data_IF_114931217077
#
_entry.id   IF_114931217077
#
_cell.length_a   1.000
_cell.length_b   1.000
_cell.length_c   1.000
_cell.angle_alpha   90.00
_cell.angle_beta   90.00
_cell.angle_gamma   90.00
#
_symmetry.space_group_name_H-M   'P 1'
#
loop_
_entity.id
_entity.type
_entity.pdbx_description
1 polymer ?
#
# COMPACT_ATOMS: atom_id res chain seq x y z
N UNK A 1 29.36 7.66 31.21
CA UNK A 1 28.72 7.54 29.76
C UNK A 1 28.75 6.46 29.19
N UNK A 2 28.52 5.15 29.29
CA UNK A 2 28.54 3.87 28.71
C UNK A 2 26.71 3.49 28.71
N UNK A 3 25.65 4.32 29.85
CA UNK A 3 24.73 3.93 29.51
C UNK A 3 23.78 4.32 28.10
N UNK A 4 24.23 5.92 27.70
CA UNK A 4 23.51 6.27 26.59
C UNK A 4 23.65 6.01 25.08
N UNK A 5 24.60 5.17 24.68
CA UNK A 5 25.43 4.35 23.66
C UNK A 5 24.33 3.66 23.53
N UNK A 6 24.23 2.70 24.69
CA UNK A 6 23.40 1.50 24.11
C UNK A 6 21.74 1.50 23.97
N UNK A 7 21.26 2.82 24.57
CA UNK A 7 19.78 3.11 24.02
C UNK A 7 19.81 3.20 22.35
N UNK A 8 20.71 4.07 21.91
CA UNK A 8 20.88 4.74 20.44
C UNK A 8 21.12 3.97 19.60
N UNK A 9 22.03 2.46 20.07
CA UNK A 9 21.82 1.42 18.91
C UNK A 9 20.55 0.63 18.84
N UNK A 10 20.15 0.75 19.89
CA UNK A 10 18.64 0.26 19.75
C UNK A 10 17.32 0.79 18.84
N UNK A 11 17.70 2.37 18.16
CA UNK A 11 17.17 3.14 17.44
C UNK A 11 17.11 2.53 15.86
N UNK A 12 15.97 1.82 14.87
CA UNK A 12 16.36 1.92 13.78
C UNK A 12 16.89 3.25 13.08
N UNK A 13 17.67 2.72 12.18
CA UNK A 13 18.80 3.74 11.63
C UNK A 13 17.59 4.53 10.64
N UNK A 14 16.67 3.98 10.11
CA UNK A 14 15.53 5.00 9.13
C UNK A 14 15.11 5.92 10.19
N UNK A 15 14.90 6.12 11.33
CA UNK A 15 14.51 6.98 12.01
C UNK A 15 15.42 8.42 12.00
N UNK A 16 16.50 8.21 12.33
CA UNK A 16 17.55 9.23 12.09
C UNK A 16 17.20 9.44 10.38
N UNK A 17 17.39 8.93 9.54
CA UNK A 17 16.92 9.37 8.47
C UNK A 17 15.92 9.91 8.48
N UNK A 18 14.61 9.76 8.88
CA UNK A 18 13.58 10.50 9.29
C UNK A 18 13.57 12.04 9.86
N UNK A 19 14.42 11.97 10.59
CA UNK A 19 14.88 13.36 11.11
C UNK A 19 15.44 14.11 10.23
N UNK A 20 16.66 13.55 9.58
CA UNK A 20 17.50 14.85 8.71
C UNK A 20 16.65 15.24 7.95
N UNK A 21 15.92 14.17 7.11
CA UNK A 21 15.27 14.52 5.67
C UNK A 21 14.07 15.71 6.63
N UNK A 22 13.51 15.83 7.58
CA UNK A 22 12.61 16.32 8.26
C UNK A 22 13.09 17.88 8.71
N UNK A 23 14.44 17.73 9.06
CA UNK A 23 15.31 19.42 9.48
C UNK A 23 15.90 19.72 8.01
N UNK A 24 15.80 19.34 7.23
CA UNK A 24 16.24 19.63 5.92
C UNK A 24 15.34 20.46 4.91
N UNK A 25 14.38 19.91 5.13
CA UNK A 25 12.60 20.56 4.79
C UNK A 25 12.52 21.20 5.43
N UNK A 26 12.44 21.84 6.57
CA UNK A 26 12.26 23.13 7.35
C UNK A 26 13.11 23.89 7.29
N UNK A 27 13.95 23.48 6.84
CA UNK A 27 14.74 24.64 6.20
C UNK A 27 14.47 25.29 4.85
N UNK A 28 14.33 24.35 3.97
CA UNK A 28 14.77 24.60 2.35
C UNK A 28 13.07 24.82 1.98
N UNK A 29 12.12 23.66 2.35
CA UNK A 29 10.76 23.69 1.75
C UNK A 29 10.09 24.90 2.29
N UNK A 30 9.16 25.45 1.85
CA UNK A 30 8.44 26.74 2.33
C UNK A 30 7.14 26.06 2.68
N UNK A 31 6.75 26.30 4.03
CA UNK A 31 5.11 25.66 4.48
C UNK A 31 5.22 24.23 4.63
N UNK A 32 7.17 23.60 4.89
CA UNK A 32 7.06 21.99 5.45
C UNK A 32 6.32 21.96 6.76
N UNK A 33 6.75 22.37 7.71
CA UNK A 33 5.92 22.57 9.01
C UNK A 33 4.71 23.06 9.09
N UNK A 34 3.92 23.76 7.85
CA UNK A 34 2.60 23.89 8.49
C UNK A 34 1.56 22.99 8.70
N UNK A 35 0.93 22.95 9.66
CA UNK A 35 -0.63 22.11 9.83
C UNK A 35 -0.82 20.93 8.92
N UNK A 36 -1.80 21.73 7.93
CA UNK A 36 -2.25 21.33 7.02
C UNK A 36 -1.42 20.50 5.66
N UNK A 37 0.06 20.88 5.48
CA UNK A 37 0.99 20.34 5.06
C UNK A 37 1.10 18.68 5.74
N UNK A 38 1.49 19.20 7.05
CA UNK A 38 1.58 17.68 8.07
C UNK A 38 0.42 16.50 7.51
N UNK A 39 -0.87 16.89 8.04
CA UNK A 39 -2.10 16.18 7.32
C UNK A 39 -1.84 15.50 6.20
N UNK A 40 -1.17 16.28 5.04
CA UNK A 40 -1.23 15.58 3.17
C UNK A 40 -0.25 14.87 4.02
N UNK A 41 0.99 14.86 4.70
CA UNK A 41 2.39 14.30 4.39
C UNK A 41 1.39 13.19 5.11
N UNK A 42 0.73 12.70 6.44
CA UNK A 42 -0.25 11.74 6.98
C UNK A 42 -1.05 11.00 5.76
N UNK A 43 -1.53 11.41 5.52
CA UNK A 43 -2.76 10.90 4.49
C UNK A 43 -2.56 10.23 3.38
N UNK A 44 -1.02 11.01 2.98
CA UNK A 44 0.31 10.62 1.95
C UNK A 44 0.23 9.18 2.56
N UNK A 45 1.54 8.91 3.43
CA UNK A 45 1.61 8.21 4.26
C UNK A 45 0.45 6.87 4.29
N UNK A 46 -0.90 7.09 5.04
CA UNK A 46 -1.30 6.23 4.87
C UNK A 46 -1.73 5.56 3.78
N UNK A 47 -2.65 6.06 2.78
CA UNK A 47 -2.71 5.43 1.06
C UNK A 47 -0.81 4.49 0.35
N UNK A 48 -0.13 5.13 1.15
CA UNK A 48 1.58 4.22 0.84
C UNK A 48 1.33 3.37 1.74
N UNK A 49 1.10 3.15 3.22
CA UNK A 49 1.20 2.31 3.85
C UNK A 49 0.04 1.02 3.30
N UNK A 50 -1.00 1.20 3.02
CA UNK A 50 -1.96 0.17 2.67
C UNK A 50 -1.78 -0.76 1.39
N UNK A 51 -1.10 0.19 0.76
CA UNK A 51 -0.60 -0.52 -0.43
C UNK A 51 0.47 -1.77 -0.21
N UNK A 52 1.47 -0.75 0.59
CA UNK A 52 3.04 -1.31 1.01
C UNK A 52 2.65 -2.51 1.93
N UNK A 53 1.86 -3.00 2.94
CA UNK A 53 1.12 -3.94 3.30
C UNK A 53 1.26 -5.27 2.31
N UNK A 54 0.25 -4.69 1.43
CA UNK A 54 0.73 -6.22 0.42
C UNK A 54 2.17 -6.44 -0.10
N UNK A 55 2.57 -5.37 -0.55
CA UNK A 55 4.14 -5.52 -0.56
C UNK A 55 4.71 -6.06 0.15
N UNK A 56 4.59 -5.84 1.46
CA UNK A 56 5.87 -6.37 2.59
C UNK A 56 5.71 -7.87 2.79
N UNK A 57 4.53 -8.33 2.79
CA UNK A 57 4.17 -10.11 2.62
C UNK A 57 4.70 -10.63 1.69
N UNK A 58 4.86 -10.14 0.06
CA UNK A 58 5.55 -10.25 -1.36
C UNK A 58 6.83 -10.58 -0.92
N UNK A 59 7.02 -9.63 -0.39
CA UNK A 59 8.99 -9.22 -0.45
C UNK A 59 9.43 -10.17 0.87
N UNK A 60 8.71 -10.44 1.78
CA UNK A 60 8.82 -11.24 3.66
C UNK A 60 8.73 -12.73 2.67
N UNK A 61 8.19 -13.05 1.75
CA UNK A 61 8.08 -14.50 1.07
C UNK A 61 8.95 -14.64 -0.09
N UNK A 62 10.25 -13.44 -0.38
CA UNK A 62 11.50 -13.72 -1.46
C UNK A 62 10.42 -13.23 -2.79
N UNK A 63 9.61 -12.44 -2.63
CA UNK A 63 9.08 -12.32 -4.12
C UNK A 63 8.74 -10.78 -4.17
N UNK A 64 8.44 -10.27 -5.61
CA UNK A 64 8.07 -9.24 -5.75
C UNK A 64 5.92 -8.84 -6.13
N UNK A 65 5.41 -8.11 -6.10
CA UNK A 65 4.24 -7.48 -6.23
C UNK A 65 3.96 -6.58 -7.36
N UNK A 66 4.37 -6.31 -8.38
CA UNK A 66 4.66 -5.15 -8.92
C UNK A 66 3.34 -4.57 -9.42
N UNK A 67 1.94 -5.84 -9.39
CA UNK A 67 0.50 -5.63 -10.16
C UNK A 67 -0.58 -4.52 -9.20
N UNK A 68 0.27 -3.65 -7.74
CA UNK A 68 -0.28 -3.68 -7.09
C UNK A 68 -0.69 -1.88 -7.28
N UNK A 69 0.10 -1.47 -8.25
CA UNK A 69 -0.44 0.06 -8.72
C UNK A 69 -1.42 0.51 -9.90
N UNK A 70 -1.43 -0.98 -10.81
CA UNK A 70 -2.08 -1.30 -11.41
C UNK A 70 -3.58 -1.44 -10.99
N UNK A 71 -3.66 -2.80 -10.12
CA UNK A 71 -4.35 -3.25 -9.34
C UNK A 71 -5.50 -2.20 -8.69
N UNK A 72 -4.52 -0.97 -8.28
CA UNK A 72 -5.54 0.02 -7.27
C UNK A 72 -6.20 0.80 -8.43
N UNK A 73 -5.85 1.02 -9.18
CA UNK A 73 -5.91 2.25 -10.29
C UNK A 73 -7.56 1.50 -11.23
N UNK A 74 -7.55 0.23 -11.68
CA UNK A 74 -8.40 -0.70 -11.93
C UNK A 74 -9.45 -0.68 -10.84
N UNK A 75 -9.41 -0.82 -9.53
CA UNK A 75 -10.05 -1.52 -8.74
C UNK A 75 -11.12 0.05 -8.52
N UNK A 76 -10.16 1.08 -7.93
CA UNK A 76 -10.57 2.25 -7.66
C UNK A 76 -11.82 3.00 -8.91
N UNK A 77 -10.80 2.73 -10.43
CA UNK A 77 -11.64 3.02 -11.30
C UNK A 77 -13.08 2.78 -11.79
N UNK A 78 -13.50 1.10 -11.38
CA UNK A 78 -14.68 0.30 -11.72
C UNK A 78 -15.68 1.16 -10.26
N UNK A 79 -14.95 1.45 -9.20
CA UNK A 79 -15.51 2.05 -8.14
C UNK A 79 -16.03 3.13 -8.47
N UNK A 80 -15.28 3.97 -8.86
CA UNK A 80 -15.57 4.95 -9.23
C UNK A 80 -16.33 5.51 -10.45
N UNK A 81 -16.64 4.48 -11.33
CA UNK A 81 -17.59 4.02 -12.40
C UNK A 81 -18.33 4.09 -11.88
N UNK A 82 -18.83 3.02 -11.30
CA UNK A 82 -20.44 2.78 -9.73
C UNK A 82 -20.84 4.17 -9.18
N UNK A 83 -19.97 4.31 -8.37
CA UNK A 83 -20.32 5.79 -7.69
C UNK A 83 -20.75 6.70 -8.52
N UNK A 84 -20.28 6.96 -10.24
CA UNK A 84 -20.92 8.01 -10.86
C UNK A 84 -21.98 7.98 -11.82
N UNK A 85 -22.21 6.30 -11.58
CA UNK A 85 -23.56 5.85 -11.95
C UNK A 85 -24.75 6.31 -10.84
N UNK A 86 -24.53 6.95 -9.90
CA UNK A 86 -25.56 7.28 -8.95
C UNK A 86 -25.68 8.62 -8.60
N UNK A 87 -27.10 9.31 -8.54
CA UNK A 87 -27.18 10.76 -8.49
C UNK A 87 -26.52 11.19 -7.38
N UNK A 88 -26.80 10.61 -6.00
CA UNK A 88 -26.05 11.11 -4.72
C UNK A 88 -25.77 9.63 -4.31
N UNK A 89 -25.00 9.13 -3.78
CA UNK A 89 -24.61 8.16 -3.55
C UNK A 89 -24.65 8.16 -1.68
N UNK A 90 -25.36 7.30 -1.13
CA UNK A 90 -25.35 7.30 0.47
C UNK A 90 -24.33 6.21 1.11
N UNK A 91 -24.08 6.15 2.39
CA UNK A 91 -23.12 5.35 2.85
C UNK A 91 -22.93 3.76 2.62
N UNK A 92 -24.17 3.19 2.33
CA UNK A 92 -24.32 2.00 1.37
C UNK A 92 -23.72 1.82 -0.12
N UNK A 93 -23.97 2.55 -0.69
CA UNK A 93 -23.39 2.86 -1.96
C UNK A 93 -21.89 2.75 -1.55
N UNK A 94 -21.13 3.71 -0.94
CA UNK A 94 -19.85 3.82 -0.41
C UNK A 94 -19.50 2.30 0.15
N UNK A 95 -20.35 1.70 0.98
CA UNK A 95 -19.62 0.09 1.34
C UNK A 95 -19.85 -0.61 0.06
N UNK A 96 -20.62 -0.53 -0.90
CA UNK A 96 -20.71 -1.29 -2.17
C UNK A 96 -19.21 -1.01 -3.08
N UNK A 97 -18.99 0.28 -2.95
CA UNK A 97 -18.07 0.39 -3.55
C UNK A 97 -16.55 0.32 -3.00
N UNK A 98 -16.63 0.03 -1.66
CA UNK A 98 -15.38 -0.68 -0.84
C UNK A 98 -15.15 -1.96 -1.18
N UNK A 99 -16.46 -2.67 -1.35
CA UNK A 99 -16.41 -3.73 -1.63
C UNK A 99 -15.94 -4.22 -3.16
N UNK A 100 -16.89 -3.51 -4.02
CA UNK A 100 -16.08 -3.61 -5.32
C UNK A 100 -14.65 -3.65 -5.08
N UNK A 101 -14.11 -2.50 -5.03
CA UNK A 101 -12.61 -2.11 -5.21
C UNK A 101 -11.89 -3.11 -4.59
N UNK A 102 -12.12 -3.86 -3.34
CA UNK A 102 -11.55 -4.61 -2.66
C UNK A 102 -11.46 -5.78 -3.29
N UNK A 103 -12.96 -6.63 -4.04
CA UNK A 103 -13.09 -7.90 -4.58
C UNK A 103 -12.61 -7.81 -6.07
N UNK A 104 -12.29 -6.84 -6.54
CA UNK A 104 -11.75 -6.66 -7.87
C UNK A 104 -10.10 -6.97 -7.58
N UNK A 105 -9.52 -6.16 -6.55
CA UNK A 105 -8.39 -6.38 -6.17
C UNK A 105 -7.87 -7.93 -5.82
N UNK A 106 -9.15 -8.37 -4.73
CA UNK A 106 -9.05 -10.16 -4.64
C UNK A 106 -8.72 -10.54 -6.00
N UNK A 107 -9.26 -10.82 -7.05
CA UNK A 107 -9.80 -11.30 -8.08
C UNK A 107 -8.60 -11.34 -8.83
N UNK A 108 -7.84 -10.01 -9.02
CA UNK A 108 -6.47 -9.73 -9.77
C UNK A 108 -5.35 -10.13 -9.09
N UNK A 109 -5.40 -10.14 -7.93
CA UNK A 109 -4.49 -11.28 -6.60
C UNK A 109 -4.31 -12.21 -6.60
N UNK A 110 -5.75 -13.42 -6.90
CA UNK A 110 -5.86 -14.52 -6.80
C UNK A 110 -5.35 -15.10 -8.17
N UNK A 111 -5.46 -14.39 -9.03
CA UNK A 111 -5.07 -14.81 -10.27
C UNK A 111 -3.41 -15.00 -10.44
N UNK A 112 -3.02 -13.41 -10.15
CA UNK A 112 -1.31 -13.78 -9.56
C UNK A 112 -0.87 -14.95 -8.89
N UNK A 113 -1.49 -14.80 -7.88
CA UNK A 113 -1.38 -15.76 -6.22
C UNK A 113 -1.48 -17.70 -7.40
N UNK A 114 -2.74 -17.72 -8.14
CA UNK A 114 -3.16 -19.14 -8.70
C UNK A 114 -1.70 -19.31 -9.91
N UNK A 115 -0.80 -18.20 -10.55
CA UNK A 115 -0.18 -18.30 -11.52
C UNK A 115 1.14 -18.79 -10.54
N UNK A 116 1.57 -17.84 -9.75
CA UNK A 116 2.33 -17.73 -9.11
C UNK A 116 2.95 -19.14 -8.34
N UNK A 117 2.13 -19.46 -7.77
CA UNK A 117 1.89 -20.60 -6.80
C UNK A 117 1.29 -21.96 -7.21
N UNK A 118 0.56 -22.31 -8.00
CA UNK A 118 0.22 -23.40 -8.19
C UNK A 118 0.95 -23.76 -9.73
N UNK A 119 1.17 -22.45 -11.04
CA UNK A 119 1.83 -22.95 -12.16
C UNK A 119 2.93 -22.50 -11.87
N UNK A 120 3.39 -22.20 -11.03
CA UNK A 120 5.48 -21.75 -10.98
C UNK A 120 5.82 -20.91 -12.04
N UNK A 121 4.70 -19.81 -12.06
CA UNK A 121 5.20 -18.36 -13.13
C UNK A 121 6.42 -17.89 -12.55
N UNK A 122 7.24 -17.07 -13.08
CA UNK A 122 7.87 -15.70 -12.43
C UNK A 122 7.12 -14.87 -12.18
N UNK A 123 7.00 -14.34 -11.22
CA UNK A 123 6.00 -13.63 -10.01
C UNK A 123 6.78 -12.03 -10.75
N UNK A 124 7.54 -12.04 -11.69
CA UNK A 124 8.19 -10.53 -11.73
C UNK A 124 7.19 -10.39 -13.45
N UNK A 125 7.35 -11.56 -14.12
CA UNK A 125 6.66 -11.73 -15.36
C UNK A 125 4.97 -11.57 -15.28
N UNK A 126 4.13 -12.01 -14.01
CA UNK A 126 2.84 -12.09 -13.80
C UNK A 126 2.47 -10.67 -13.50
N UNK A 127 3.24 -9.87 -12.58
CA UNK A 127 2.71 -9.31 -12.00
C UNK A 127 2.82 -7.89 -12.99
N UNK A 128 3.91 -8.00 -13.34
CA UNK A 128 4.04 -6.32 -14.19
C UNK A 128 3.04 -6.93 -15.53
N UNK A 129 3.00 -8.15 -16.18
CA UNK A 129 1.74 -8.05 -16.96
C UNK A 129 0.68 -7.22 -16.41
N UNK A 130 -0.25 -8.18 -15.18
CA UNK A 130 -1.14 -7.92 -14.73
C UNK A 130 -1.61 -6.54 -14.62
N UNK A 131 -0.04 -6.03 -13.96
CA UNK A 131 -0.12 -3.89 -13.73
C UNK A 131 -0.29 -3.43 -15.08
N UNK A 132 0.21 -3.74 -16.20
CA UNK A 132 0.07 -3.27 -17.38
C UNK A 132 -1.47 -3.19 -17.93
N UNK A 133 -1.98 -5.01 -18.07
CA UNK A 133 -3.27 -4.81 -17.76
C UNK A 133 -4.42 -3.88 -16.89
N UNK A 134 -4.44 -3.68 -15.80
CA UNK A 134 -4.62 -2.91 -15.02
C UNK A 134 -5.05 -1.54 -15.71
N UNK A 135 -4.26 -0.66 -15.64
CA UNK A 135 -3.82 0.51 -16.50
C UNK A 135 -4.37 0.68 -17.82
N UNK A 136 -4.60 -0.82 -18.77
CA UNK A 136 -4.89 -0.49 -19.82
C UNK A 136 -6.26 -0.72 -19.70
N UNK A 137 -6.73 -1.28 -18.69
CA UNK A 137 -8.55 -1.71 -18.63
C UNK A 137 -9.17 -0.14 -18.19
N UNK A 138 -8.21 0.04 -17.11
CA UNK A 138 -8.70 1.44 -16.41
C UNK A 138 -8.97 2.69 -17.78
N UNK A 139 -8.02 2.42 -18.34
CA UNK A 139 -8.04 3.29 -19.50
C UNK A 139 -9.50 3.01 -20.07
N UNK A 140 -9.62 2.07 -20.80
CA UNK A 140 -10.54 1.63 -21.54
C UNK A 140 -11.96 1.67 -20.87
N UNK A 141 -12.22 1.48 -19.55
CA UNK A 141 -13.80 1.91 -19.20
C UNK A 141 -14.17 3.21 -19.10
N UNK A 142 -13.09 4.33 -18.70
CA UNK A 142 -13.24 5.36 -18.94
C UNK A 142 -13.00 6.23 -19.92
N UNK A 143 -12.64 5.78 -21.48
CA UNK A 143 -11.81 6.30 -22.72
C UNK A 143 -11.06 7.42 -22.67
N UNK A 144 -9.93 7.24 -21.10
CA UNK A 144 -9.21 7.28 -21.57
C UNK A 144 -9.31 9.05 -19.77
N UNK A 145 -10.49 9.25 -19.51
CA UNK A 145 -11.12 10.33 -18.78
C UNK A 145 -11.12 10.25 -17.39
N UNK A 146 -11.02 11.08 -16.85
CA UNK A 146 -10.61 10.99 -15.00
C UNK A 146 -12.43 11.43 -14.43
N UNK A 147 -12.60 10.85 -13.92
CA UNK A 147 -13.85 11.00 -13.06
C UNK A 147 -13.68 11.58 -11.96
N UNK A 148 -14.97 12.45 -11.67
CA UNK A 148 -14.32 13.26 -10.19
C UNK A 148 -16.20 14.09 -10.15
N UNK A 149 -15.85 14.78 -9.25
CA UNK A 149 -17.39 15.53 -8.02
C UNK A 149 -17.77 15.01 -7.41
N UNK A 150 -17.42 13.97 -6.50
CA UNK A 150 -18.33 12.63 -5.32
C UNK A 150 -18.72 13.56 -4.47
N UNK A 151 -19.86 13.46 -3.91
CA UNK A 151 -20.25 14.04 -2.87
C UNK A 151 -19.26 13.81 -1.31
N UNK A 152 -19.65 14.47 -0.20
CA UNK A 152 -19.14 14.63 1.04
C UNK A 152 -19.20 12.65 1.73
N UNK A 153 -20.35 12.40 1.23
CA UNK A 153 -20.38 10.84 2.32
C UNK A 153 -19.05 10.20 1.09
N UNK A 154 -19.17 9.98 0.10
CA UNK A 154 -17.69 9.60 -0.92
C UNK A 154 -16.52 9.95 -0.43
N UNK A 155 -16.71 11.03 0.34
CA UNK A 155 -15.45 11.77 0.38
C UNK A 155 -14.94 11.32 1.49
N UNK A 156 -15.56 11.13 2.39
CA UNK A 156 -15.45 10.80 4.03
C UNK A 156 -14.39 9.74 4.80
N UNK A 157 -14.10 8.70 3.95
CA UNK A 157 -13.12 7.34 4.34
C UNK A 157 -12.09 8.23 3.97
N UNK A 158 -11.79 9.46 2.90
CA UNK A 158 -10.29 9.81 2.81
C UNK A 158 -10.02 11.16 3.24
N UNK A 159 -11.26 11.99 3.21
CA UNK A 159 -10.70 13.47 3.71
C UNK A 159 -11.34 13.75 4.81
N UNK A 160 -12.42 13.24 5.65
CA UNK A 160 -13.28 12.98 6.66
C UNK A 160 -12.33 12.91 7.85
N UNK A 161 -13.38 13.40 8.95
CA UNK A 161 -12.56 13.34 9.89
C UNK A 161 -13.73 13.15 11.09
N UNK A 162 -13.01 12.27 12.40
CA UNK A 162 -13.62 11.86 13.43
C UNK A 162 -13.14 11.98 14.71
N UNK A 163 -13.85 12.90 15.84
CA UNK A 163 -12.97 13.90 16.67
C UNK A 163 -11.60 14.08 16.42
N UNK A 164 -11.63 15.09 15.19
CA UNK A 164 -10.51 15.65 15.19
C UNK A 164 -9.13 14.76 14.23
N UNK A 165 -9.30 13.66 14.27
CA UNK A 165 -8.66 12.94 13.72
C UNK A 165 -9.31 12.17 11.96
N UNK A 166 -7.98 12.35 11.14
CA UNK A 166 -8.85 12.13 9.63
C UNK A 166 -9.33 10.56 9.68
N UNK A 167 -10.40 10.04 9.32
CA UNK A 167 -10.46 8.88 9.10
C UNK A 167 -9.40 8.15 8.77
N UNK A 168 -9.18 8.42 7.13
CA UNK A 168 -8.19 7.80 6.77
C UNK A 168 -7.11 7.18 7.32
N UNK A 169 -6.38 7.78 8.63
CA UNK A 169 -5.69 7.42 9.30
C UNK A 169 -5.81 6.22 10.46
N UNK A 170 -6.95 6.62 10.86
CA UNK A 170 -7.76 5.71 11.53
C UNK A 170 -8.08 4.46 11.08
N UNK A 171 -8.53 4.03 9.81
CA UNK A 171 -8.85 3.17 8.96
C UNK A 171 -6.96 2.49 8.59
N UNK A 172 -6.18 2.93 8.33
CA UNK A 172 -4.75 2.54 8.42
C UNK A 172 -4.03 2.55 9.80
N UNK A 173 -4.53 2.78 11.00
CA UNK A 173 -4.13 2.04 12.02
C UNK A 173 -4.39 0.77 12.36
N UNK A 174 -6.01 0.50 12.08
CA UNK A 174 -6.68 -0.58 12.21
C UNK A 174 -6.18 -2.07 10.99
N UNK A 175 -6.28 -1.36 10.05
CA UNK A 175 -5.65 -2.24 9.26
C UNK A 175 -3.90 -2.76 9.24
N UNK A 176 -3.62 -1.98 9.36
CA UNK A 176 -1.64 -2.03 9.97
C UNK A 176 -1.69 -2.96 10.86
N UNK A 177 -2.56 -2.96 11.99
CA UNK A 177 -2.65 -3.36 13.41
C UNK A 177 -2.77 -4.33 13.57
N UNK A 178 -4.18 -4.83 12.36
CA UNK A 178 -4.53 -6.09 12.27
C UNK A 178 -3.93 -6.86 11.24
N UNK A 179 -2.87 -6.42 10.58
CA UNK A 179 -1.94 -7.11 9.69
C UNK A 179 -0.82 -7.81 10.62
N UNK A 180 -0.44 -6.42 11.62
CA UNK A 180 0.73 -7.12 12.22
C UNK A 180 0.49 -8.14 13.41
N UNK A 181 -0.54 -8.00 13.84
CA UNK A 181 -0.89 -9.54 14.42
C UNK A 181 -1.22 -10.52 13.72
N UNK A 182 -2.01 -10.83 12.35
CA UNK A 182 -1.75 -11.76 11.98
C UNK A 182 -0.31 -12.11 11.26
N UNK A 183 0.97 -11.21 11.35
CA UNK A 183 2.47 -11.71 10.86
C UNK A 183 2.95 -12.28 11.75
N UNK A 184 2.77 -11.83 13.49
CA UNK A 184 3.11 -12.40 14.34
C UNK A 184 2.69 -13.51 14.77
N UNK A 185 1.51 -13.54 15.00
CA UNK A 185 1.13 -13.88 16.34
C UNK A 185 0.10 -15.54 15.26
N UNK A 186 -0.04 -15.33 14.22
CA UNK A 186 -0.59 -16.33 13.32
C UNK A 186 0.26 -17.77 12.96
N UNK A 187 -0.13 -18.69 12.35
CA UNK A 187 0.39 -19.65 11.25
C UNK A 187 0.64 -19.55 10.11
N UNK A 188 -0.34 -18.45 9.77
CA UNK A 188 0.04 -17.95 7.99
C UNK A 188 1.21 -16.94 8.35
N UNK A 189 1.21 -16.16 9.48
CA UNK A 189 2.65 -15.02 9.35
C UNK A 189 3.73 -15.81 9.39
N UNK A 190 3.93 -17.08 10.06
CA UNK A 190 5.12 -18.05 10.24
C UNK A 190 4.87 -18.55 8.88
N UNK A 191 3.94 -18.86 8.19
CA UNK A 191 4.59 -19.83 7.05
C UNK A 191 5.10 -18.64 5.62
N UNK A 192 4.63 -17.59 6.09
CA UNK A 192 4.99 -16.35 4.36
C UNK A 192 6.59 -16.25 5.14
N UNK A 193 7.41 -16.24 6.77
CA UNK A 193 8.72 -15.86 6.78
C UNK A 193 9.56 -17.50 6.45
N UNK A 194 8.76 -18.36 6.58
CA UNK A 194 9.42 -19.79 6.41
C UNK A 194 9.80 -20.09 4.85
N UNK A 195 8.60 -19.53 4.29
CA UNK A 195 8.56 -19.57 2.86
C UNK A 195 9.74 -18.49 1.83
N UNK A 196 9.89 -17.41 2.65
CA UNK A 196 11.22 -16.39 2.60
C UNK A 196 12.79 -16.87 2.59
N UNK A 197 12.59 -17.62 3.73
CA UNK A 197 13.87 -18.10 4.14
C UNK A 197 14.22 -19.24 3.32
N UNK A 198 13.46 -19.68 3.27
CA UNK A 198 13.65 -21.00 1.90
C UNK A 198 12.66 -22.02 1.59
N UNK A 199 12.17 -21.97 0.41
CA UNK A 199 11.31 -22.89 -0.06
C UNK A 199 11.04 -24.02 0.31
N UNK A 200 11.94 -24.73 -0.12
CA UNK A 200 12.06 -25.97 -0.03
C UNK A 200 12.60 -26.81 1.73
N UNK A 201 13.20 -25.44 2.69
CA UNK A 201 12.60 -26.28 3.79
C UNK A 201 11.60 -26.11 4.28
N UNK A 202 10.61 -24.87 3.96
CA UNK A 202 9.32 -24.99 4.50
C UNK A 202 8.43 -26.05 3.48
N UNK A 203 8.87 -26.43 2.68
CA UNK A 203 7.50 -27.67 1.94
C UNK A 203 8.14 -28.89 2.52
N UNK A 204 9.60 -29.42 2.92
CA UNK A 204 10.13 -30.51 4.00
C UNK A 204 9.35 -30.40 5.13
N UNK A 205 9.29 -28.79 5.93
CA UNK A 205 8.42 -28.73 7.19
C UNK A 205 6.98 -28.98 7.47
N UNK A 206 6.46 -29.10 5.92
CA UNK A 206 5.00 -29.42 5.61
C UNK A 206 4.19 -28.08 5.64
N UNK A 207 5.02 -27.01 5.60
CA UNK A 207 4.24 -25.61 4.89
C UNK A 207 3.86 -25.85 3.11
N UNK A 208 2.21 -25.36 3.50
CA UNK A 208 1.90 -25.71 1.95
C UNK A 208 2.33 -24.37 1.25
N UNK A 209 3.25 -24.26 0.53
CA UNK A 209 3.96 -23.41 0.18
C UNK A 209 2.95 -22.84 -1.11
N UNK A 210 2.56 -23.75 -2.28
CA UNK A 210 1.59 -23.41 -3.35
C UNK A 210 0.40 -22.41 -2.70
N UNK A 211 -0.02 -22.85 -1.44
CA UNK A 211 -1.55 -21.97 -0.97
C UNK A 211 -0.97 -21.22 -0.03
N UNK A 212 0.05 -20.99 0.83
CA UNK A 212 1.06 -19.54 1.14
C UNK A 212 1.10 -18.60 0.13
N UNK A 213 1.90 -18.81 -0.85
CA UNK A 213 2.10 -18.21 -2.33
C UNK A 213 0.52 -17.17 -2.74
N UNK A 214 -0.08 -18.06 -3.04
CA UNK A 214 -1.60 -18.04 -3.01
C UNK A 214 -2.28 -16.38 -2.32
N UNK A 215 -2.18 -17.01 -1.11
CA UNK A 215 -2.79 -15.85 0.05
C UNK A 215 -2.10 -14.82 0.07
N UNK A 216 -1.02 -14.38 0.24
CA UNK A 216 -0.33 -13.87 0.06
C UNK A 216 -0.47 -12.67 -1.51
N UNK A 217 -0.78 -13.21 -2.68
CA UNK A 217 -1.45 -12.37 -3.62
C UNK A 217 -2.43 -11.86 -3.57
N UNK A 218 -3.32 -12.80 -3.08
CA UNK A 218 -4.97 -12.49 -2.65
C UNK A 218 -5.02 -11.27 -1.80
N UNK A 219 -4.12 -11.30 -1.29
CA UNK A 219 -4.01 -10.19 0.50
C UNK A 219 -3.90 -9.01 -0.44
N UNK A 220 -2.53 -9.37 -1.16
CA UNK A 220 -1.69 -7.97 -1.62
C UNK A 220 -2.80 -7.29 -2.78
N UNK A 221 -3.75 -8.06 -3.63
CA UNK A 221 -4.66 -7.40 -4.34
C UNK A 221 -5.64 -6.84 -3.56
N UNK A 222 -5.91 -7.21 -2.77
CA UNK A 222 -7.46 -7.31 -1.70
C UNK A 222 -6.97 -5.50 -0.96
N UNK A 223 -5.60 -4.81 -0.82
CA UNK A 223 -5.59 -4.06 -0.15
C UNK A 223 -4.87 -3.14 -1.05
N UNK A 224 -4.33 -3.52 -2.56
CA UNK A 224 -4.09 -2.85 -3.43
C UNK A 224 -5.81 -2.24 -3.92
N UNK A 225 -6.64 -2.80 -3.80
CA UNK A 225 -7.81 -2.65 -4.32
C UNK A 225 -8.39 -1.77 -3.32
N UNK A 226 -8.45 -1.55 -1.66
CA UNK A 226 -8.51 -0.71 -0.65
C UNK A 226 -8.07 0.86 -1.12
N UNK A 227 -6.63 0.19 -1.18
CA UNK A 227 -6.16 1.43 -1.77
C UNK A 227 -6.21 2.30 -2.89
N UNK A 228 -6.75 1.89 -3.86
CA UNK A 228 -7.59 2.30 -4.90
C UNK A 228 -8.99 3.05 -4.63
N UNK A 229 -9.70 2.59 -3.68
CA UNK A 229 -10.88 3.17 -3.22
C UNK A 229 -10.44 4.58 -2.42
N UNK A 230 -9.82 4.23 -1.58
CA UNK A 230 -9.01 5.79 -0.95
C UNK A 230 -8.41 6.53 -1.29
N UNK A 231 -7.38 6.03 -2.37
CA UNK A 231 -7.11 7.08 -3.44
C UNK A 231 -8.36 8.02 -4.10
N UNK A 232 -9.43 7.12 -5.01
CA UNK A 232 -10.48 7.77 -5.06
C UNK A 232 -11.24 8.77 -4.03
N UNK A 233 -11.35 8.27 -3.00
CA UNK A 233 -12.22 9.17 -2.05
C UNK A 233 -11.17 10.21 -1.61
N UNK A 234 -10.14 9.94 -0.99
CA UNK A 234 -9.01 11.18 -0.67
C UNK A 234 -8.81 12.06 -1.99
N UNK A 235 -8.67 12.22 -3.18
CA UNK A 235 -8.26 12.68 -4.39
C UNK A 235 -9.93 13.62 -4.74
N UNK A 236 -11.17 12.84 -4.15
CA UNK A 236 -12.44 13.26 -5.03
C UNK A 236 -12.52 13.18 -6.37
N UNK A 237 -11.03 12.11 -6.81
CA UNK A 237 -10.92 11.79 -8.65
C UNK A 237 -10.07 10.57 -8.72
N UNK A 238 -10.70 9.78 -10.08
CA UNK A 238 -10.27 8.76 -10.06
C UNK A 238 -9.70 8.61 -11.89
N UNK A 239 -8.44 8.78 -12.10
CA UNK A 239 -8.02 8.77 -13.26
C UNK A 239 -7.07 7.32 -13.86
N UNK A 240 -7.46 7.01 -15.23
CA UNK A 240 -6.43 5.92 -15.35
C UNK A 240 -4.90 5.62 -15.14
N UNK A 241 -4.62 6.48 -15.08
CA UNK A 241 -3.14 6.58 -13.93
C UNK A 241 -3.02 6.83 -12.59
N UNK A 242 -3.78 7.06 -12.08
CA UNK A 242 -3.77 7.56 -10.60
C UNK A 242 -2.97 6.88 -9.48
N UNK A 243 -2.85 5.66 -9.32
CA UNK A 243 -1.48 5.18 -8.69
C UNK A 243 -0.18 4.72 -9.13
N UNK A 244 -0.16 5.47 -10.73
CA UNK A 244 1.03 4.87 -11.42
C UNK A 244 2.16 5.23 -10.38
N UNK A 245 3.31 4.40 -10.11
CA UNK A 245 4.52 4.49 -9.73
C UNK A 245 4.05 4.00 -7.89
N UNK A 246 3.33 3.66 -7.40
CA UNK A 246 2.52 3.16 -6.17
C UNK A 246 3.25 1.86 -5.67
N UNK A 247 3.25 1.13 -6.83
CA UNK A 247 4.20 -0.07 -6.93
C UNK A 247 5.48 0.23 -6.70
N UNK A 248 6.44 1.28 -7.00
CA UNK A 248 8.15 1.31 -6.81
C UNK A 248 7.77 2.32 -5.35
N UNK A 249 7.02 2.88 -5.10
CA UNK A 249 7.23 3.52 -3.93
C UNK A 249 6.65 2.73 -2.72
N UNK A 250 5.84 1.98 -2.94
CA UNK A 250 5.26 0.78 -1.82
C UNK A 250 6.70 -0.53 -1.39
N UNK A 251 7.53 -0.42 -2.38
CA UNK A 251 8.77 -1.59 -2.50
C UNK A 251 9.82 -1.16 -1.49
N UNK A 252 9.89 0.20 -2.22
CA UNK A 252 11.04 1.55 -1.29
C UNK A 252 10.58 1.67 -0.04
N UNK A 253 9.22 1.52 0.06
CA UNK A 253 9.09 1.98 1.84
C UNK A 253 9.12 0.53 2.39
N UNK A 254 9.14 -0.26 1.52
CA UNK A 254 9.44 -1.83 2.39
C UNK A 254 10.90 -2.52 2.55
N UNK A 255 11.33 -2.21 1.80
CA UNK A 255 13.24 -1.94 1.54
C UNK A 255 13.43 -1.02 2.72
N UNK A 256 13.16 0.48 2.32
CA UNK A 256 14.11 1.28 3.53
C UNK A 256 13.81 0.86 4.78
N UNK A 257 12.29 0.41 5.26
CA UNK A 257 12.02 0.17 6.29
C UNK A 257 12.35 -1.17 6.87
N UNK A 258 13.23 -1.28 6.04
CA UNK A 258 14.46 -2.76 6.89
C UNK A 258 13.94 -4.27 6.68
N UNK A 259 13.12 -4.46 5.34
CA UNK A 259 12.41 -5.86 4.94
C UNK A 259 13.60 -6.12 3.86
N UNK A 260 14.16 -7.62 3.83
CA UNK A 260 15.49 -8.16 3.02
C UNK A 260 14.97 -8.51 1.38
N UNK A 261 15.14 -8.36 0.45
CA UNK A 261 14.85 -8.98 -1.03
C UNK A 261 14.54 -9.98 -0.87
N UNK A 262 15.61 -10.90 -0.11
CA UNK A 262 15.77 -12.20 0.35
C UNK A 262 14.75 -13.08 0.71
N UNK A 263 13.43 -12.00 1.57
CA UNK A 263 13.10 -12.90 2.40
C UNK A 263 13.07 -13.30 3.63
N UNK A 264 12.41 -13.45 4.44
CA UNK A 264 12.53 -14.05 6.02
C UNK A 264 12.81 -13.17 7.09
N UNK A 265 13.09 -11.83 6.57
CA UNK A 265 13.54 -10.94 7.20
C UNK A 265 13.02 -9.37 6.96
N UNK A 266 12.89 -8.76 8.34
CA UNK A 266 11.72 -8.28 8.69
C UNK A 266 10.34 -7.60 8.88
N UNK A 267 9.66 -6.66 8.20
CA UNK A 267 7.90 -7.01 9.06
C UNK A 267 7.27 -5.77 8.48
N UNK A 268 5.90 -5.83 9.01
CA UNK A 268 5.27 -4.27 9.17
C UNK A 268 6.11 -2.84 9.62
N UNK A 269 6.49 -3.18 10.48
CA UNK A 269 6.80 -2.32 11.84
C UNK A 269 8.15 -0.93 11.42
N UNK A 270 8.90 -1.94 10.37
CA UNK A 270 9.76 -0.53 9.56
C UNK A 270 8.80 -0.18 8.34
N UNK A 271 8.09 -0.91 7.40
CA UNK A 271 7.48 -0.75 6.59
C UNK A 271 6.52 0.65 6.86
N UNK A 272 5.83 0.73 8.37
CA UNK A 272 5.44 2.10 8.88
C UNK A 272 6.36 3.37 8.79
N UNK A 273 7.61 2.99 9.15
CA UNK A 273 8.59 4.12 8.88
C UNK A 273 9.11 4.22 7.78
N UNK A 274 9.07 2.96 6.69
CA UNK A 274 9.53 3.59 5.64
C UNK A 274 8.63 4.41 4.44
N UNK A 275 7.33 4.05 4.88
CA UNK A 275 6.03 4.60 4.05
C UNK A 275 6.03 6.30 4.49
N UNK A 276 6.18 6.28 6.13
CA UNK A 276 6.37 7.72 6.41
C UNK A 276 7.47 8.36 5.53
N UNK A 277 9.07 7.95 5.68
CA UNK A 277 9.73 8.40 5.36
C UNK A 277 9.71 8.70 3.95
N UNK A 278 9.32 8.26 2.91
CA UNK A 278 9.21 8.08 1.68
C UNK A 278 8.05 9.48 1.07
N UNK A 279 7.61 9.13 1.91
CA UNK A 279 5.81 10.13 1.85
C UNK A 279 6.26 12.08 2.34
N UNK A 280 7.70 11.79 3.03
CA UNK A 280 8.35 12.89 3.53
C UNK A 280 8.72 13.66 2.53
N UNK A 281 9.79 12.72 2.31
CA UNK A 281 10.66 12.61 0.81
C UNK A 281 9.66 13.12 -0.26
N UNK A 282 8.97 13.06 -0.66
CA UNK A 282 8.11 13.08 -2.00
C UNK A 282 7.38 14.42 -1.80
N UNK A 283 7.27 14.90 -0.22
CA UNK A 283 6.26 16.18 0.03
C UNK A 283 7.31 17.57 0.00
N UNK A 284 8.32 17.33 0.53
CA UNK A 284 9.36 17.91 0.24
C UNK A 284 9.77 18.27 -0.87
N UNK A 285 10.06 17.45 -1.80
CA UNK A 285 10.72 17.34 -3.16
C UNK A 285 9.53 18.69 -4.10
N UNK A 286 8.44 17.85 -3.76
CA UNK A 286 7.51 18.73 -4.20
C UNK A 286 6.87 20.18 -3.84
N UNK A 287 7.24 20.57 -2.59
CA UNK A 287 7.24 21.68 -2.15
C UNK A 287 8.27 23.10 -2.73
N UNK A 288 9.66 22.32 -2.63
CA UNK A 288 10.88 22.82 -3.35
C UNK A 288 10.64 22.86 -4.90
N UNK A 289 9.79 22.67 -5.19
CA UNK A 289 9.11 22.65 -6.90
C UNK A 289 10.17 21.60 -7.70
N UNK A 290 10.30 20.11 -7.26
CA UNK A 290 10.60 19.17 -8.34
C UNK A 290 9.39 18.37 -8.58
N UNK A 291 9.59 17.37 -9.43
CA UNK A 291 8.24 16.50 -9.67
C UNK A 291 9.68 15.26 -9.45
N UNK A 292 8.16 14.71 -8.65
CA UNK A 292 8.19 13.27 -7.92
C UNK A 292 7.38 12.04 -8.42
#
# INVERSE_FOLDING_TARGET
MKKGSAVLSKIPGIFWGILLVSVLFSFTAKNFTNPLNIENVLKNTSVLLIISIGATMAILSGKIDLSVGGTATFSGMVSAVYLHSLEDPNAWNVLIAVLIAVGVGALIGAFNGFMIGYKKFDNWLITFSTMSIGFGLAQVITGGNIISGYNKTVRFLGDGSLWGIKVLLLITVVVTGLMIFLLRSTRFGMHIYAVGDSEICAEVSGVNVKKTNFMIYLLSGSFAGLCGFLLLSKTNSMGPTTADGYEFNAIAAVIVGGTTFDGGKGGLGGTVLGALFIAIVKNGLQLIGLSV
#
